data_IF_197436993385
#
_entry.id   IF_197436993385
#
_cell.length_a   1.000
_cell.length_b   1.000
_cell.length_c   1.000
_cell.angle_alpha   90.00
_cell.angle_beta   90.00
_cell.angle_gamma   90.00
#
_symmetry.space_group_name_H-M   'P 1'
#
loop_
_entity.id
_entity.type
_entity.pdbx_description
1 polymer ?
#
# COMPACT_ATOMS: atom_id res chain seq x y z
N UNK A 1 3.72 21.06 13.92
CA UNK A 1 2.61 21.42 13.01
C UNK A 1 2.74 19.99 12.62
N UNK A 2 1.84 19.33 12.69
CA UNK A 2 1.59 17.81 12.08
C UNK A 2 1.41 17.30 10.34
N UNK A 3 1.82 16.88 9.68
CA UNK A 3 1.86 16.71 7.91
C UNK A 3 1.12 15.17 7.51
N UNK A 4 0.25 15.05 6.68
CA UNK A 4 -0.03 13.80 6.02
C UNK A 4 0.45 13.47 4.81
N UNK A 5 0.72 12.21 4.09
CA UNK A 5 1.08 11.83 2.43
C UNK A 5 0.06 11.18 2.26
N UNK A 6 -0.22 11.45 0.92
CA UNK A 6 -1.02 10.34 -0.39
C UNK A 6 -0.31 10.53 -1.45
N UNK A 7 0.01 9.38 -1.82
CA UNK A 7 0.63 9.10 -3.46
C UNK A 7 -0.22 8.20 -3.96
N UNK A 8 -0.53 8.21 -5.40
CA UNK A 8 -1.20 7.30 -6.39
C UNK A 8 -1.39 7.60 -7.69
N UNK A 9 -1.46 6.49 -8.35
CA UNK A 9 -1.69 6.63 -9.41
C UNK A 9 -2.61 5.48 -10.49
N UNK A 10 -3.05 5.64 -11.97
CA UNK A 10 -4.26 5.04 -12.28
C UNK A 10 -4.08 4.18 -13.40
N UNK A 11 -4.39 2.79 -13.64
CA UNK A 11 -4.53 0.91 -14.39
C UNK A 11 -5.62 1.33 -15.98
N UNK A 12 -4.56 1.18 -16.78
CA UNK A 12 -5.27 -0.17 -17.18
C UNK A 12 -4.68 -0.41 -18.46
N UNK A 13 -4.17 -1.48 -18.30
CA UNK A 13 -3.49 -3.43 -18.82
C UNK A 13 -3.03 -3.18 -19.94
N UNK A 14 -2.00 -4.28 -19.68
CA UNK A 14 -1.28 -5.60 -20.57
C UNK A 14 0.28 -5.56 -21.05
N UNK A 15 1.17 -6.23 -20.99
CA UNK A 15 1.75 -7.68 -20.92
C UNK A 15 3.81 -6.86 -21.65
N UNK A 16 4.51 -7.32 -21.06
CA UNK A 16 5.72 -8.08 -21.23
C UNK A 16 7.02 -6.88 -21.77
N UNK A 17 8.13 -7.43 -21.05
CA UNK A 17 9.44 -8.15 -21.62
C UNK A 17 10.63 -7.57 -20.73
N UNK A 18 11.45 -8.70 -19.83
CA UNK A 18 12.53 -8.97 -19.53
C UNK A 18 13.49 -8.38 -19.28
N UNK A 19 14.66 -8.14 -18.23
CA UNK A 19 16.33 -8.49 -18.10
C UNK A 19 16.69 -8.66 -17.21
N UNK A 20 17.60 -9.49 -17.02
CA UNK A 20 18.24 -10.04 -15.70
C UNK A 20 19.52 -9.62 -14.71
N UNK A 21 19.69 -10.41 -13.30
CA UNK A 21 20.58 -9.46 -12.69
C UNK A 21 21.04 -11.16 -12.04
N UNK A 22 21.48 -11.77 -11.73
CA UNK A 22 22.04 -12.49 -10.82
C UNK A 22 22.22 -12.19 -9.11
N UNK A 23 22.25 -13.36 -8.24
CA UNK A 23 21.58 -13.17 -6.84
C UNK A 23 23.04 -12.38 -5.86
N UNK A 24 23.38 -11.60 -5.05
CA UNK A 24 24.36 -11.18 -4.38
C UNK A 24 23.65 -11.08 -3.02
N UNK A 25 25.23 -11.81 -2.52
CA UNK A 25 24.38 -12.31 -0.90
C UNK A 25 24.10 -10.57 -0.18
N UNK A 26 23.05 -10.79 0.17
CA UNK A 26 22.73 -9.79 1.47
C UNK A 26 23.66 -9.46 2.74
N UNK A 27 24.45 -8.89 2.96
CA UNK A 27 25.28 -8.35 4.22
C UNK A 27 24.41 -7.16 4.84
N UNK A 28 23.97 -7.41 5.79
CA UNK A 28 23.42 -6.08 6.55
C UNK A 28 22.28 -5.73 6.52
N UNK A 29 21.17 -5.96 6.98
CA UNK A 29 19.77 -5.17 7.41
C UNK A 29 20.01 -4.44 8.62
N UNK A 30 20.28 -3.17 8.56
CA UNK A 30 19.92 -1.61 9.33
C UNK A 30 18.92 -2.01 10.22
N UNK A 31 18.39 -2.06 11.83
CA UNK A 31 18.17 -1.99 12.34
C UNK A 31 17.56 -0.61 12.49
N UNK A 32 15.92 0.24 11.65
CA UNK A 32 15.56 1.35 11.98
C UNK A 32 15.28 1.93 13.37
N UNK A 33 15.92 2.54 14.19
CA UNK A 33 15.72 3.16 15.51
C UNK A 33 14.87 4.05 15.38
N UNK A 34 13.80 4.33 15.90
CA UNK A 34 12.98 5.56 16.18
C UNK A 34 13.73 6.82 17.09
N UNK A 35 14.40 7.17 16.10
CA UNK A 35 14.99 8.82 16.68
C UNK A 35 13.97 9.79 16.66
N UNK A 36 13.39 10.56 17.91
CA UNK A 36 13.05 11.72 17.72
C UNK A 36 13.81 12.59 16.84
N UNK A 37 13.12 12.52 15.81
CA UNK A 37 13.43 13.53 14.91
C UNK A 37 13.39 15.22 15.08
N UNK A 38 14.48 16.18 15.22
CA UNK A 38 13.99 17.91 15.41
C UNK A 38 12.89 17.77 14.29
N UNK A 39 11.83 18.34 14.58
CA UNK A 39 10.45 18.44 14.31
C UNK A 39 10.42 20.12 13.40
N UNK A 40 11.31 20.24 12.33
CA UNK A 40 11.17 20.96 11.03
C UNK A 40 9.99 21.36 10.94
N UNK A 41 9.32 22.36 11.97
CA UNK A 41 7.79 22.59 11.43
C UNK A 41 7.52 23.69 10.19
N UNK A 42 7.19 23.53 9.21
CA UNK A 42 6.68 24.02 7.84
C UNK A 42 6.06 24.97 8.25
N UNK A 43 5.87 26.54 8.36
CA UNK A 43 5.44 27.40 8.95
C UNK A 43 4.32 27.63 8.19
N UNK A 44 3.87 27.12 6.72
CA UNK A 44 3.12 27.79 5.89
C UNK A 44 2.69 26.85 5.34
N UNK A 45 0.73 26.75 4.92
CA UNK A 45 0.28 25.65 4.55
C UNK A 45 -0.71 26.36 3.68
N UNK A 46 -0.94 25.55 2.65
CA UNK A 46 -0.20 24.55 2.03
C UNK A 46 1.34 24.60 1.94
N UNK A 47 2.45 24.01 2.20
CA UNK A 47 3.81 23.83 2.04
C UNK A 47 4.09 24.54 0.84
N UNK A 48 5.21 25.15 0.26
CA UNK A 48 5.77 25.16 -0.66
C UNK A 48 6.56 24.06 -1.40
N UNK A 49 6.31 23.18 -2.22
CA UNK A 49 7.19 22.49 -2.74
C UNK A 49 8.12 22.94 -3.94
N UNK A 50 9.27 22.69 -3.24
CA UNK A 50 10.45 23.05 -4.39
C UNK A 50 11.53 21.97 -4.79
N UNK A 51 11.22 21.27 -6.00
CA UNK A 51 11.97 20.03 -6.40
C UNK A 51 13.22 20.28 -7.02
N UNK A 52 14.38 19.75 -6.27
CA UNK A 52 15.83 19.90 -6.80
C UNK A 52 16.36 19.31 -8.13
N UNK A 53 15.88 17.66 -7.98
CA UNK A 53 15.66 17.27 -8.97
C UNK A 53 14.68 16.11 -8.63
N UNK A 54 14.38 15.10 -9.72
CA UNK A 54 13.93 13.52 -9.57
C UNK A 54 14.22 12.21 -10.91
N UNK A 55 15.14 11.76 -10.38
CA UNK A 55 16.02 10.51 -10.88
C UNK A 55 15.46 9.02 -10.69
N UNK A 56 15.29 8.86 -11.82
CA UNK A 56 14.89 7.08 -11.92
C UNK A 56 15.57 6.35 -11.53
N UNK A 57 15.99 5.82 -10.38
CA UNK A 57 16.94 4.79 -10.24
C UNK A 57 16.55 3.51 -10.72
N UNK A 58 15.44 2.94 -11.18
CA UNK A 58 15.31 1.69 -12.07
C UNK A 58 14.40 0.59 -11.26
N UNK A 59 14.49 -0.42 -12.17
CA UNK A 59 13.37 -1.44 -11.56
C UNK A 59 13.64 -2.47 -10.31
N UNK A 60 12.81 -2.54 -9.54
CA UNK A 60 12.57 -2.79 -8.17
C UNK A 60 12.71 -4.56 -8.50
N UNK A 61 13.63 -5.46 -7.80
CA UNK A 61 13.37 -6.52 -7.73
C UNK A 61 13.73 -7.39 -6.83
N UNK A 62 12.93 -8.27 -6.28
CA UNK A 62 13.37 -9.32 -5.25
C UNK A 62 15.51 -10.06 -5.65
N UNK A 63 15.44 -10.12 -4.46
CA UNK A 63 17.11 -10.89 -3.84
C UNK A 63 16.57 -12.07 -4.07
N UNK A 64 15.47 -12.90 -3.62
CA UNK A 64 14.98 -14.80 -3.37
C UNK A 64 14.50 -15.49 -4.23
N UNK A 65 13.66 -14.23 -5.41
CA UNK A 65 13.24 -15.30 -6.60
C UNK A 65 12.78 -14.27 -7.70
N UNK A 66 12.20 -14.67 -8.85
CA UNK A 66 12.19 -14.32 -9.67
C UNK A 66 10.86 -14.06 -9.83
N UNK A 67 10.31 -12.91 -10.03
CA UNK A 67 8.57 -12.36 -9.86
C UNK A 67 8.14 -10.61 -9.94
N UNK A 68 7.10 -11.09 -11.10
CA UNK A 68 6.74 -9.41 -11.17
C UNK A 68 5.81 -9.24 -10.38
N UNK A 69 5.47 -8.21 -10.12
CA UNK A 69 4.61 -7.99 -9.23
C UNK A 69 3.70 -6.70 -9.36
N UNK A 70 2.99 -5.91 -9.00
CA UNK A 70 2.62 -4.89 -8.92
C UNK A 70 1.98 -4.17 -7.43
N UNK A 71 1.77 -2.89 -7.08
CA UNK A 71 1.55 -1.84 -6.35
C UNK A 71 2.99 -1.91 -5.11
N UNK A 72 3.31 -2.58 -4.00
CA UNK A 72 4.29 -2.30 -3.35
C UNK A 72 4.04 -2.05 -1.89
N UNK A 73 2.75 -1.75 -1.59
CA UNK A 73 2.49 -0.91 -0.07
C UNK A 73 3.76 -1.33 0.83
N UNK A 74 3.89 0.20 1.05
CA UNK A 74 4.71 -0.09 2.44
C UNK A 74 4.09 0.14 3.91
N UNK A 75 4.45 -0.73 4.95
CA UNK A 75 3.67 -0.80 6.34
C UNK A 75 5.25 -1.42 6.85
N UNK A 76 5.09 -1.23 8.53
CA UNK A 76 6.04 -1.68 9.48
C UNK A 76 5.61 -2.11 10.33
N UNK A 77 6.22 -3.10 11.01
CA UNK A 77 5.77 -4.13 12.40
C UNK A 77 7.39 -3.77 12.98
N UNK A 78 7.73 -2.86 13.53
CA UNK A 78 8.70 -2.88 14.82
C UNK A 78 10.04 -1.84 13.85
N UNK A 79 11.08 -2.38 13.70
CA UNK A 79 12.22 -2.38 13.08
C UNK A 79 11.90 -2.67 11.18
N UNK A 80 11.22 -3.50 11.49
CA UNK A 80 10.97 -4.18 9.78
C UNK A 80 9.97 -3.20 9.07
N UNK A 81 10.41 -3.22 8.17
CA UNK A 81 9.37 -2.78 6.39
C UNK A 81 9.07 -3.52 5.52
N UNK A 82 7.92 -3.74 5.75
CA UNK A 82 6.58 -4.97 4.77
C UNK A 82 6.57 -4.41 3.70
N UNK A 83 6.49 -4.77 2.32
CA UNK A 83 6.00 -4.07 1.31
C UNK A 83 5.38 -5.13 0.54
N UNK A 84 3.53 -5.33 0.32
CA UNK A 84 2.38 -5.81 0.35
C UNK A 84 2.29 -5.45 -0.95
N UNK A 85 2.21 -6.42 -2.18
CA UNK A 85 2.39 -6.23 -3.13
C UNK A 85 0.22 -7.15 -3.57
N UNK A 86 0.53 -6.38 -4.93
CA UNK A 86 -0.94 -7.22 -5.50
C UNK A 86 -0.44 -8.64 -6.40
N UNK A 87 -0.99 -8.58 -7.78
CA UNK A 87 -0.62 -9.27 -8.44
C UNK A 87 0.73 -9.77 -8.13
N UNK A 88 1.47 -11.30 -8.33
CA UNK A 88 2.54 -11.38 -8.22
C UNK A 88 2.95 -12.79 -8.99
N UNK A 89 3.20 -12.38 -10.28
CA UNK A 89 3.64 -13.08 -11.21
C UNK A 89 5.11 -14.41 -11.59
N UNK A 90 4.62 -15.35 -11.50
CA UNK A 90 6.38 -16.36 -11.26
C UNK A 90 6.44 -16.62 -12.54
N UNK A 91 7.94 -16.30 -12.65
CA UNK A 91 9.28 -16.14 -13.75
C UNK A 91 10.28 -17.10 -13.73
N UNK A 92 11.04 -17.28 -14.65
CA UNK A 92 12.20 -18.17 -15.00
C UNK A 92 13.08 -16.71 -14.23
N UNK A 93 14.24 -17.40 -14.02
CA UNK A 93 15.72 -17.14 -13.78
C UNK A 93 16.37 -15.91 -14.74
N UNK A 94 15.29 -15.98 -16.16
CA UNK A 94 15.77 -14.60 -17.03
C UNK A 94 14.53 -14.03 -17.06
N UNK A 95 13.54 -13.60 -16.81
CA UNK A 95 12.70 -12.99 -16.17
C UNK A 95 11.39 -13.45 -17.70
N UNK A 96 11.55 -14.44 -18.04
CA UNK A 96 11.26 -14.61 -19.27
C UNK A 96 9.48 -14.82 -19.37
N UNK A 97 8.79 -14.64 -20.20
CA UNK A 97 7.13 -14.25 -20.46
C UNK A 97 6.59 -15.86 -20.36
N UNK A 98 7.71 -16.76 -20.27
CA UNK A 98 7.27 -18.00 -19.31
C UNK A 98 6.21 -17.84 -18.27
N UNK A 99 4.61 -17.98 -18.37
CA UNK A 99 4.35 -17.89 -17.27
C UNK A 99 4.71 -19.47 -16.13
N UNK A 100 4.44 -19.54 -15.25
CA UNK A 100 4.79 -20.18 -13.98
C UNK A 100 3.51 -20.00 -12.99
N UNK A 101 2.74 -19.41 -13.18
CA UNK A 101 1.56 -19.29 -12.27
C UNK A 101 1.81 -18.05 -11.65
N UNK A 102 1.07 -17.59 -11.08
CA UNK A 102 0.82 -16.35 -9.93
C UNK A 102 -0.18 -16.87 -8.86
N UNK A 103 -0.05 -15.66 -7.67
CA UNK A 103 -0.56 -15.21 -6.54
C UNK A 103 -1.28 -13.96 -6.85
N UNK A 104 -2.74 -13.98 -6.02
CA UNK A 104 -2.97 -12.32 -6.21
C UNK A 104 -2.91 -11.56 -5.10
N UNK A 105 -1.79 -12.05 -3.88
CA UNK A 105 -1.12 -11.28 -3.29
C UNK A 105 0.12 -11.65 -2.61
N UNK A 106 0.99 -10.98 -2.07
CA UNK A 106 2.46 -11.58 -1.30
C UNK A 106 3.27 -9.96 -0.58
N UNK A 107 3.72 -10.37 -0.06
CA UNK A 107 4.70 -9.61 1.03
C UNK A 107 6.06 -9.64 0.91
N UNK A 108 7.04 -8.77 1.21
CA UNK A 108 8.51 -8.66 1.14
C UNK A 108 9.02 -7.88 2.29
N UNK A 109 10.49 -8.25 2.81
CA UNK A 109 10.93 -6.87 3.26
C UNK A 109 11.34 -6.25 2.70
N UNK A 110 11.30 -4.70 3.11
CA UNK A 110 12.38 -3.98 1.99
C UNK A 110 14.13 -3.92 2.73
N UNK A 111 15.17 -3.66 1.64
CA UNK A 111 16.20 -3.73 2.14
C UNK A 111 16.60 -2.12 2.18
N UNK A 112 18.13 -1.99 2.77
CA UNK A 112 18.70 -0.65 2.17
C UNK A 112 18.66 0.27 1.07
N UNK A 113 18.68 -1.04 -0.50
CA UNK A 113 18.78 -0.54 -1.45
C UNK A 113 17.19 -0.33 -1.90
N UNK A 114 16.99 0.71 -2.36
CA UNK A 114 15.14 1.04 -2.84
C UNK A 114 15.12 0.03 -4.33
N UNK A 115 15.94 -0.82 -4.79
CA UNK A 115 16.05 -1.80 -5.95
C UNK A 115 15.92 -2.92 -5.60
N UNK A 116 15.98 -3.34 -4.40
CA UNK A 116 15.78 -4.56 -3.46
C UNK A 116 15.12 -4.75 -2.24
N UNK A 117 14.57 -6.29 -2.63
CA UNK A 117 13.62 -6.52 -1.51
C UNK A 117 13.58 -8.27 -1.48
N UNK A 118 13.58 -8.90 -0.25
CA UNK A 118 13.72 -10.15 0.07
C UNK A 118 12.29 -10.82 0.59
N UNK A 119 12.07 -11.73 0.21
CA UNK A 119 11.01 -12.70 0.36
C UNK A 119 11.22 -13.45 1.42
N UNK A 120 10.50 -13.39 2.27
CA UNK A 120 11.05 -13.74 3.64
C UNK A 120 10.55 -15.43 3.87
N UNK A 121 9.89 -15.92 2.84
CA UNK A 121 9.24 -17.19 2.71
C UNK A 121 8.89 -17.85 1.31
N UNK A 122 8.84 -18.90 0.48
CA UNK A 122 8.83 -19.23 -0.38
C UNK A 122 8.31 -21.06 -0.32
N UNK A 123 7.24 -20.83 -1.33
CA UNK A 123 6.43 -22.05 -1.34
C UNK A 123 7.56 -23.37 -1.78
N UNK A 124 7.33 -24.44 -2.15
CA UNK A 124 7.83 -25.38 -2.16
C UNK A 124 8.57 -25.58 -4.09
N UNK A 125 7.94 -24.69 -4.35
CA UNK A 125 8.20 -24.74 -6.49
C UNK A 125 9.20 -23.18 -6.05
N UNK A 126 9.53 -22.27 -5.23
CA UNK A 126 10.10 -21.34 -4.73
C UNK A 126 9.82 -19.88 -4.99
N UNK A 127 8.87 -19.98 -5.05
CA UNK A 127 7.79 -18.43 -5.45
C UNK A 127 7.02 -17.91 -4.15
N UNK A 128 7.08 -17.00 -3.89
CA UNK A 128 6.54 -16.07 -2.48
C UNK A 128 5.07 -16.93 -2.65
N UNK A 129 4.06 -17.37 -1.88
CA UNK A 129 2.75 -18.16 -1.31
C UNK A 129 2.10 -16.61 -1.42
N UNK A 130 0.50 -17.03 -1.82
CA UNK A 130 -0.49 -16.24 -1.11
C UNK A 130 -0.18 -15.60 0.52
N UNK A 131 -0.28 -14.40 0.67
CA UNK A 131 -0.37 -14.04 1.78
C UNK A 131 -1.61 -14.02 2.32
N UNK A 132 -2.49 -13.24 2.04
CA UNK A 132 -3.72 -13.40 2.86
C UNK A 132 -4.74 -14.37 2.31
N UNK A 133 -4.95 -15.61 3.36
CA UNK A 133 -5.12 -16.73 2.43
C UNK A 133 -6.65 -16.91 2.35
N UNK A 134 -7.46 -17.53 1.64
CA UNK A 134 -8.53 -17.62 1.12
C UNK A 134 -9.34 -18.86 2.09
N UNK A 135 -10.52 -18.80 2.97
CA UNK A 135 -10.82 -19.38 3.68
C UNK A 135 -12.19 -20.18 3.55
N UNK A 136 -11.66 -21.94 3.07
CA UNK A 136 -12.57 -22.24 2.59
C UNK A 136 -14.25 -22.46 3.20
N UNK A 137 -14.04 -22.61 4.74
CA UNK A 137 -15.19 -22.78 5.31
C UNK A 137 -16.03 -21.44 5.31
N UNK A 138 -15.68 -20.22 4.52
CA UNK A 138 -16.22 -18.83 4.13
C UNK A 138 -16.92 -19.25 2.79
N UNK A 139 -16.84 -20.03 1.85
CA UNK A 139 -16.99 -20.55 0.39
C UNK A 139 -16.45 -20.11 -0.22
N UNK A 140 -15.01 -19.86 0.31
CA UNK A 140 -13.95 -19.19 -1.04
C UNK A 140 -13.04 -19.92 -1.20
N UNK A 141 -13.35 -20.14 -2.82
CA UNK A 141 -12.91 -21.18 -3.93
C UNK A 141 -11.79 -20.25 -4.59
N UNK A 142 -10.39 -20.82 -4.83
CA UNK A 142 -9.18 -20.22 -4.92
C UNK A 142 -9.46 -20.13 -6.59
N UNK A 143 -10.01 -20.72 -7.20
CA UNK A 143 -10.51 -21.08 -8.80
C UNK A 143 -11.46 -19.59 -9.44
N UNK A 144 -12.40 -19.32 -8.07
CA UNK A 144 -13.18 -18.00 -8.28
C UNK A 144 -12.70 -16.94 -7.32
N UNK A 145 -12.05 -17.36 -6.35
CA UNK A 145 -11.88 -15.86 -5.03
C UNK A 145 -10.47 -15.77 -5.29
N UNK A 146 -10.21 -14.10 -5.21
CA UNK A 146 -9.37 -13.52 -5.15
C UNK A 146 -8.92 -12.60 -4.15
N UNK A 147 -7.88 -12.32 -3.52
CA UNK A 147 -7.39 -11.57 -2.34
C UNK A 147 -7.15 -10.10 -2.57
N UNK A 148 -7.15 -8.59 -2.80
CA UNK A 148 -6.13 -7.46 -2.66
C UNK A 148 -5.97 -7.41 -1.60
N UNK A 149 -4.76 -6.96 -0.80
CA UNK A 149 -4.00 -6.35 0.03
C UNK A 149 -3.72 -4.78 -0.23
N UNK A 150 -3.69 -4.02 1.23
CA UNK A 150 -2.99 -2.70 0.81
C UNK A 150 -1.55 -3.16 1.82
N UNK A 151 -1.53 -1.99 3.09
CA UNK A 151 -0.27 -1.76 3.69
C UNK A 151 -0.08 -2.90 5.16
N UNK A 152 0.73 -3.32 5.64
CA UNK A 152 0.61 -3.24 7.05
C UNK A 152 0.88 -2.29 7.87
N UNK A 153 -0.11 -2.57 9.08
CA UNK A 153 0.12 -1.23 10.24
C UNK A 153 0.28 -1.72 11.44
N UNK A 154 1.36 -1.39 12.42
CA UNK A 154 2.02 -2.24 13.84
C UNK A 154 0.60 -1.70 13.91
N UNK A 155 -0.12 -2.34 15.26
CA UNK A 155 -0.70 -2.05 16.55
C UNK A 155 0.16 -2.10 17.65
N UNK A 156 -0.48 -1.60 18.82
CA UNK A 156 0.46 -1.58 20.15
C UNK A 156 1.41 -2.78 20.63
N UNK A 157 0.81 -4.19 20.29
CA UNK A 157 1.83 -4.92 20.92
C UNK A 157 2.92 -5.10 20.52
N UNK A 158 3.91 -5.92 20.58
CA UNK A 158 4.94 -5.84 19.53
C UNK A 158 4.67 -6.89 18.90
N UNK A 159 5.67 -6.65 17.55
CA UNK A 159 5.70 -7.59 16.19
C UNK A 159 4.31 -7.61 15.93
N UNK A 160 3.50 -6.92 15.99
CA UNK A 160 1.98 -7.17 15.83
C UNK A 160 1.41 -5.95 15.12
N UNK A 161 0.55 -6.62 13.74
CA UNK A 161 0.19 -5.38 13.23
C UNK A 161 -1.55 -6.36 12.46
N UNK A 162 -1.92 -4.91 12.10
CA UNK A 162 -3.35 -5.64 10.99
C UNK A 162 -2.87 -5.37 9.42
N UNK A 163 -3.35 -6.05 8.48
CA UNK A 163 -3.39 -5.56 7.31
C UNK A 163 -5.46 -5.39 6.57
N UNK A 164 -5.31 -4.50 5.89
CA UNK A 164 -6.91 -4.43 5.51
C UNK A 164 -6.75 -5.54 3.99
N UNK A 165 -7.83 -6.31 3.80
CA UNK A 165 -7.96 -6.83 2.47
C UNK A 165 -8.99 -6.11 1.92
N UNK A 166 -9.07 -6.67 0.25
CA UNK A 166 -10.51 -6.74 -0.05
C UNK A 166 -10.73 -8.68 -0.92
N UNK A 167 -11.97 -8.90 -0.49
CA UNK A 167 -12.36 -10.12 -1.14
C UNK A 167 -13.08 -9.69 -2.07
N UNK A 168 -12.37 -10.43 -3.31
CA UNK A 168 -13.73 -10.36 -4.93
C UNK A 168 -13.24 -11.67 -5.39
N UNK A 169 -14.59 -11.44 -6.08
CA UNK A 169 -14.90 -13.55 -6.87
C UNK A 169 -15.28 -12.79 -8.06
N UNK A 170 -14.50 -13.83 -8.76
CA UNK A 170 -14.37 -13.58 -10.32
C UNK A 170 -14.62 -14.93 -10.99
N UNK A 171 -16.16 -15.25 -10.69
CA UNK A 171 -16.42 -16.12 -11.40
C UNK A 171 -16.68 -15.96 -13.37
N UNK A 172 -16.09 -16.75 -13.70
CA UNK A 172 -15.92 -16.55 -15.40
C UNK A 172 -14.92 -14.89 -16.14
N UNK A 173 -14.34 -15.10 -15.24
CA UNK A 173 -13.30 -13.74 -15.56
C UNK A 173 -14.15 -12.28 -14.99
N UNK A 174 -15.40 -12.23 -14.56
CA UNK A 174 -15.77 -11.07 -13.93
C UNK A 174 -14.79 -10.60 -12.39
N UNK A 175 -15.13 -9.48 -12.36
CA UNK A 175 -14.36 -9.08 -10.79
C UNK A 175 -15.62 -8.30 -10.04
N UNK A 176 -15.91 -9.02 -9.11
CA UNK A 176 -17.20 -8.52 -8.04
C UNK A 176 -16.43 -8.40 -6.63
N UNK A 177 -16.08 -7.00 -6.56
CA UNK A 177 -15.93 -6.82 -5.31
C UNK A 177 -17.27 -7.21 -4.37
N UNK A 178 -16.91 -8.40 -2.89
CA UNK A 178 -17.15 -8.80 -2.51
C UNK A 178 -17.65 -8.03 -0.96
N UNK A 179 -16.38 -7.55 -0.56
CA UNK A 179 -16.06 -6.45 0.47
C UNK A 179 -14.98 -6.29 1.12
N UNK A 180 -14.49 -5.42 2.29
CA UNK A 180 -13.26 -5.29 2.77
C UNK A 180 -13.34 -6.18 4.35
N UNK A 181 -12.29 -6.41 4.56
CA UNK A 181 -11.75 -6.75 5.96
C UNK A 181 -10.66 -6.31 6.53
N UNK A 182 -10.40 -7.04 7.81
CA UNK A 182 -8.81 -6.93 8.28
C UNK A 182 -7.97 -8.17 8.96
N UNK A 183 -7.10 -8.51 8.88
CA UNK A 183 -6.51 -9.75 8.74
C UNK A 183 -5.39 -9.04 9.91
N UNK A 184 -5.24 -9.69 11.08
CA UNK A 184 -4.33 -10.00 11.91
C UNK A 184 -2.86 -10.20 11.33
N UNK A 185 -1.62 -9.80 11.72
CA UNK A 185 -0.22 -10.02 11.53
C UNK A 185 0.66 -10.17 13.06
N UNK A 186 1.20 -11.49 12.93
CA UNK A 186 2.25 -11.87 13.86
C UNK A 186 3.91 -11.77 13.42
N UNK A 187 4.81 -11.07 13.33
CA UNK A 187 5.63 -10.89 12.88
C UNK A 187 6.78 -12.17 13.68
N UNK A 188 6.77 -13.47 13.36
CA UNK A 188 7.91 -14.51 14.19
C UNK A 188 9.65 -13.65 13.38
N UNK A 189 10.07 -12.99 14.77
CA UNK A 189 11.56 -12.72 14.93
C UNK A 189 12.33 -13.56 15.42
N UNK A 190 12.42 -14.84 15.27
CA UNK A 190 12.89 -15.85 16.33
C UNK A 190 14.32 -16.22 14.69
N UNK A 191 13.40 -16.05 13.58
CA UNK A 191 14.54 -16.02 12.46
C UNK A 191 15.41 -14.70 11.69
N UNK A 192 15.86 -15.30 10.59
CA UNK A 192 15.87 -14.12 9.76
C UNK A 192 15.99 -14.74 8.36
N UNK A 193 15.49 -14.05 7.58
CA UNK A 193 14.22 -12.63 7.49
C UNK A 193 13.32 -13.50 8.89
N UNK A 194 12.50 -12.32 9.06
CA UNK A 194 11.52 -12.29 10.35
C UNK A 194 10.29 -13.01 9.44
N UNK A 195 9.87 -13.78 9.93
CA UNK A 195 8.54 -14.35 9.05
C UNK A 195 7.18 -13.65 9.24
N UNK A 196 6.40 -12.86 8.58
CA UNK A 196 5.01 -12.99 8.99
C UNK A 196 4.01 -13.54 8.86
N UNK A 197 3.39 -14.00 9.75
CA UNK A 197 1.90 -14.66 9.92
C UNK A 197 0.96 -13.93 9.89
N UNK A 198 -0.25 -14.35 9.20
CA UNK A 198 -1.13 -13.95 8.97
C UNK A 198 -3.06 -14.59 9.12
N UNK A 199 -3.46 -13.95 9.90
CA UNK A 199 -4.69 -14.42 10.19
C UNK A 199 -5.84 -13.87 9.78
N UNK A 200 -7.16 -14.23 8.93
CA UNK A 200 -8.16 -13.42 8.94
C UNK A 200 -9.08 -13.80 9.89
N UNK A 201 -10.04 -12.34 10.64
CA UNK A 201 -10.10 -12.52 11.24
C UNK A 201 -11.97 -12.10 11.32
N UNK A 202 -13.02 -13.72 11.66
CA UNK A 202 -14.35 -13.65 11.77
C UNK A 202 -15.31 -12.48 11.51
N UNK A 203 -16.00 -12.28 10.77
CA UNK A 203 -16.89 -12.67 9.73
C UNK A 203 -16.01 -12.57 8.60
N UNK A 204 -16.56 -13.30 6.72
CA UNK A 204 -15.62 -13.53 6.07
C UNK A 204 -15.22 -12.17 5.27
N UNK A 205 -15.68 -10.83 5.28
CA UNK A 205 -15.46 -9.58 5.54
C UNK A 205 -16.14 -8.72 6.52
N UNK A 206 -15.73 -7.50 6.69
CA UNK A 206 -16.22 -6.62 7.68
C UNK A 206 -17.19 -5.38 7.28
N UNK A 207 -16.96 -5.02 6.11
CA UNK A 207 -17.63 -3.93 5.23
C UNK A 207 -18.44 -4.44 4.05
N UNK A 208 -19.23 -4.44 3.86
CA UNK A 208 -20.33 -5.34 2.55
C UNK A 208 -19.73 -4.35 1.56
N UNK A 209 -19.05 -4.76 -0.05
CA UNK A 209 -18.88 -3.46 -1.04
C UNK A 209 -20.36 -2.88 -1.80
N UNK A 210 -21.54 -4.11 -1.20
CA UNK A 210 -22.84 -3.39 -1.81
C UNK A 210 -23.36 -2.16 -1.40
N UNK A 211 -23.20 -2.01 0.02
CA UNK A 211 -23.65 -1.04 0.41
C UNK A 211 -22.92 -0.29 2.03
N UNK A 212 -21.33 -0.49 1.98
CA UNK A 212 -20.75 0.27 2.67
C UNK A 212 -19.31 1.01 1.49
N UNK A 213 -18.90 1.84 1.87
CA UNK A 213 -17.06 2.56 1.64
C UNK A 213 -16.11 0.83 1.76
N UNK A 214 -15.11 0.84 0.84
CA UNK A 214 -13.94 -0.33 1.09
C UNK A 214 -12.91 0.00 1.94
N UNK A 215 -13.35 0.48 3.34
CA UNK A 215 -12.15 0.89 4.21
C UNK A 215 -10.80 0.16 3.89
N UNK A 216 -9.90 0.26 3.69
CA UNK A 216 -8.56 0.18 3.77
C UNK A 216 -7.93 0.16 2.71
N UNK A 217 -8.96 -0.08 1.08
CA UNK A 217 -8.38 -0.82 -0.25
C UNK A 217 -7.50 0.47 -0.66
N UNK A 218 -7.74 1.59 0.03
CA UNK A 218 -6.76 2.71 -0.71
C UNK A 218 -5.18 2.72 0.33
N UNK A 219 -5.34 2.76 1.03
CA UNK A 219 -3.89 2.62 2.19
C UNK A 219 -4.73 2.78 3.82
N UNK A 220 -3.69 2.39 4.37
CA UNK A 220 -3.96 2.63 6.24
C UNK A 220 -2.73 3.16 7.07
N UNK A 221 -2.63 4.03 8.30
CA UNK A 221 -2.04 4.69 8.42
C UNK A 221 -2.14 4.89 9.93
N UNK A 222 -0.84 4.24 10.59
CA UNK A 222 -1.34 4.54 12.19
C UNK A 222 -0.23 6.04 12.22
N UNK A 223 -1.26 6.81 13.55
CA UNK A 223 -0.64 7.97 13.96
C UNK A 223 -1.19 7.94 14.83
N UNK A 224 -0.19 8.51 16.14
CA UNK A 224 -0.53 8.17 17.46
C UNK A 224 -1.46 7.25 18.15
N UNK A 225 -2.53 7.15 18.59
CA UNK A 225 -3.08 5.77 18.88
C UNK A 225 -4.26 5.25 18.30
N UNK A 226 -4.15 6.28 16.98
CA UNK A 226 -5.17 5.35 16.04
C UNK A 226 -4.87 4.87 14.81
N UNK A 227 -5.46 3.78 13.84
CA UNK A 227 -5.12 3.57 12.58
C UNK A 227 -6.35 4.12 12.03
N UNK A 228 -5.96 5.02 11.02
CA UNK A 228 -6.82 5.04 9.85
C UNK A 228 -6.73 4.69 8.57
N UNK A 229 -7.69 4.09 8.02
CA UNK A 229 -8.14 3.65 6.87
C UNK A 229 -8.67 4.57 5.64
N UNK A 230 -8.18 4.06 4.92
CA UNK A 230 -9.06 5.21 3.71
C UNK A 230 -9.55 4.25 2.71
N UNK A 231 -10.44 4.15 2.20
CA UNK A 231 -11.55 3.24 1.51
C UNK A 231 -12.34 4.15 0.32
N UNK A 232 -12.47 3.78 -0.76
CA UNK A 232 -13.49 4.25 -1.92
C UNK A 232 -14.42 4.09 -1.28
N UNK A 233 -15.79 4.45 -2.13
CA UNK A 233 -17.41 4.69 -2.07
C UNK A 233 -17.42 2.92 -3.35
N UNK A 234 -18.45 2.62 -2.85
CA UNK A 234 -18.75 1.79 -3.76
C UNK A 234 -19.26 2.09 -5.01
N UNK A 235 -19.29 0.98 -5.86
CA UNK A 235 -18.83 0.87 -7.71
C UNK A 235 -19.61 2.23 -7.90
N UNK A 236 -19.45 3.46 -9.08
CA UNK A 236 -19.22 4.64 -9.51
C UNK A 236 -19.14 5.91 -8.25
N UNK A 237 -19.23 5.81 -7.25
CA UNK A 237 -18.97 6.87 -5.99
C UNK A 237 -17.14 7.38 -6.31
N UNK A 238 -17.19 8.35 -6.69
CA UNK A 238 -15.56 8.96 -7.06
C UNK A 238 -14.93 9.56 -6.02
N UNK A 239 -15.58 9.53 -4.43
CA UNK A 239 -15.12 9.86 -3.37
C UNK A 239 -14.17 9.11 -2.56
N UNK A 240 -13.46 9.23 -1.70
CA UNK A 240 -12.63 8.31 -0.81
C UNK A 240 -13.34 8.50 0.76
N UNK A 241 -13.41 7.61 1.46
CA UNK A 241 -13.96 7.89 2.81
C UNK A 241 -12.99 7.24 4.05
N UNK A 242 -13.18 7.72 5.13
CA UNK A 242 -11.96 7.59 6.42
C UNK A 242 -12.67 7.12 7.37
N UNK A 243 -12.33 5.67 7.80
CA UNK A 243 -12.58 5.26 9.28
C UNK A 243 -11.21 5.24 10.48
N UNK A 244 -11.31 5.12 11.17
CA UNK A 244 -10.43 4.93 11.96
C UNK A 244 -10.39 4.03 13.56
N UNK A 245 -9.72 3.40 14.22
CA UNK A 245 -9.59 2.64 15.58
C UNK A 245 -8.68 2.87 16.06
N UNK A 246 -8.72 2.86 17.70
CA UNK A 246 -7.54 2.78 18.34
C UNK A 246 -6.63 1.50 18.09
N UNK A 247 -5.47 1.68 18.11
CA UNK A 247 -4.35 0.91 17.56
C UNK A 247 -4.10 -0.47 18.36
N UNK A 248 -4.99 -0.34 20.00
CA UNK A 248 -5.21 -1.55 20.88
C UNK A 248 -6.64 -2.21 20.14
N UNK A 249 -7.38 -1.62 19.59
CA UNK A 249 -8.70 -2.76 19.36
C UNK A 249 -8.69 -2.68 17.70
N UNK A 250 -7.69 -3.01 16.91
CA UNK A 250 -7.74 -2.61 15.69
C UNK A 250 -8.26 -4.14 14.68
N UNK A 251 -8.85 -5.22 15.60
CA UNK A 251 -9.46 -6.45 15.14
C UNK A 251 -10.72 -7.00 15.68
N UNK A 252 -10.87 -5.47 16.79
CA UNK A 252 -12.49 -5.41 16.87
C UNK A 252 -13.16 -4.53 15.96
N UNK A 253 -14.13 -4.60 14.92
CA UNK A 253 -14.85 -3.72 14.16
C UNK A 253 -15.92 -3.09 14.70
N UNK A 254 -16.17 -3.34 15.78
CA UNK A 254 -17.70 -2.54 16.41
C UNK A 254 -16.54 -1.56 17.37
N UNK A 255 -15.39 -1.30 17.46
CA UNK A 255 -14.53 -0.43 17.80
C UNK A 255 -14.20 0.71 17.07
N UNK A 256 -14.59 0.87 15.65
CA UNK A 256 -14.14 2.00 14.36
C UNK A 256 -15.29 2.93 14.49
N UNK A 257 -14.52 3.74 14.33
CA UNK A 257 -15.29 5.04 14.04
C UNK A 257 -15.38 5.01 12.38
N UNK A 258 -16.62 6.48 11.93
CA UNK A 258 -16.56 7.02 10.82
C UNK A 258 -16.56 8.52 10.52
N UNK A 259 -15.53 8.78 10.05
CA UNK A 259 -15.84 10.28 9.28
C UNK A 259 -17.17 10.93 8.65
N UNK A 260 -17.89 11.20 8.96
CA UNK A 260 -19.17 12.24 8.25
C UNK A 260 -18.73 13.55 7.83
N UNK A 261 -17.89 13.74 7.59
CA UNK A 261 -17.77 15.18 6.99
C UNK A 261 -17.24 16.07 7.99
N UNK A 262 -17.72 16.27 8.87
CA UNK A 262 -17.88 17.31 10.29
C UNK A 262 -17.45 16.83 11.45
N UNK A 263 -17.92 14.88 11.92
CA UNK A 263 -17.58 14.72 13.20
C UNK A 263 -17.03 13.18 12.88
N UNK A 264 -16.18 12.75 14.24
CA UNK A 264 -16.36 10.75 13.57
C UNK A 264 -17.12 10.34 14.63
N UNK A 265 -17.91 9.38 14.06
CA UNK A 265 -18.94 8.63 14.86
C UNK A 265 -18.90 7.18 14.44
N UNK A 266 -19.79 6.33 15.63
CA UNK A 266 -19.88 4.95 15.83
C UNK A 266 -20.45 4.27 14.84
N UNK A 267 -21.55 4.69 14.14
CA UNK A 267 -22.03 4.69 13.32
C UNK A 267 -21.43 4.21 11.65
N UNK A 268 -21.70 3.82 11.51
CA UNK A 268 -21.71 3.48 9.71
C UNK A 268 -22.13 3.98 8.83
N UNK A 269 -21.05 4.19 7.82
CA UNK A 269 -21.86 5.05 6.90
C UNK A 269 -22.83 4.12 5.69
N UNK A 270 -23.81 4.59 5.65
CA UNK A 270 -24.44 4.18 4.07
C UNK A 270 -24.08 4.28 3.11
N UNK A 271 -23.63 3.37 2.46
CA UNK A 271 -22.46 3.72 0.81
C UNK A 271 -23.60 4.01 0.08
N UNK A 272 -25.22 3.46 0.11
CA UNK A 272 -25.84 4.46 -0.85
C UNK A 272 -26.68 5.82 -1.18
N UNK A 273 -25.81 6.45 0.31
CA UNK A 273 -26.73 7.84 0.48
C UNK A 273 -25.45 8.38 1.14
N UNK A 274 -24.09 8.54 0.97
CA UNK A 274 -23.27 9.15 1.01
C UNK A 274 -22.49 10.18 -0.36
N UNK A 275 -21.72 10.76 -0.15
CA UNK A 275 -21.51 11.95 -1.35
C UNK A 275 -19.80 12.66 -1.49
N UNK A 276 -19.54 13.88 -1.43
CA UNK A 276 -18.56 14.95 -1.04
C UNK A 276 -18.68 15.15 0.04
N UNK A 277 -19.57 15.37 0.47
CA UNK A 277 -19.43 16.07 2.12
C UNK A 277 -18.76 15.00 3.18
N UNK A 278 -18.93 13.53 2.98
CA UNK A 278 -18.81 13.02 4.38
C UNK A 278 -17.14 12.11 3.49
N UNK A 279 -16.77 12.92 2.54
CA UNK A 279 -15.36 12.30 1.75
C UNK A 279 -14.48 12.71 2.67
N UNK A 280 -13.26 12.65 2.16
CA UNK A 280 -12.01 13.24 2.27
C UNK A 280 -11.12 13.54 1.32
N UNK A 281 -11.62 13.26 -0.09
CA UNK A 281 -10.86 13.72 -0.97
C UNK A 281 -11.65 12.70 -2.17
N UNK A 282 -11.59 13.72 -3.34
CA UNK A 282 -12.08 13.01 -4.66
C UNK A 282 -10.99 12.05 -5.46
N UNK A 283 -11.73 10.99 -5.89
CA UNK A 283 -10.91 9.54 -6.71
C UNK A 283 -9.75 9.58 -6.69
N UNK A 284 -8.58 8.61 -6.19
CA UNK A 284 -7.41 7.80 -6.17
C UNK A 284 -7.59 6.99 -6.58
N UNK A 285 -6.70 6.34 -7.71
CA UNK A 285 -6.90 4.44 -7.73
C UNK A 285 -6.28 3.76 -6.33
N UNK A 286 -4.93 4.51 -6.49
CA UNK A 286 -4.23 3.25 -5.80
C UNK A 286 -2.89 4.29 -5.62
N UNK A 287 -2.50 4.26 -3.93
CA UNK A 287 -1.84 5.04 -3.23
C UNK A 287 -1.79 4.67 -2.13
N UNK A 288 -0.53 5.69 -1.06
CA UNK A 288 -0.39 5.46 -0.10
C UNK A 288 -0.73 6.99 0.90
N UNK A 289 -1.18 7.41 1.85
CA UNK A 289 -0.79 7.94 2.98
C UNK A 289 0.22 7.56 4.34
N UNK A 290 1.36 8.85 4.73
CA UNK A 290 2.05 8.53 5.20
C UNK A 290 2.52 9.79 5.76
N UNK A 291 2.94 9.56 6.63
CA UNK A 291 3.73 10.48 7.73
C UNK A 291 4.81 11.35 7.12
N UNK A 292 4.95 12.50 6.75
CA UNK A 292 5.93 13.13 6.54
C UNK A 292 6.22 14.21 7.39
N UNK A 293 7.90 13.87 7.83
CA UNK A 293 8.34 15.20 8.73
C UNK A 293 8.31 16.62 8.05
N UNK A 294 8.52 16.61 6.46
CA UNK A 294 8.96 17.28 5.43
C UNK A 294 7.17 18.27 4.81
N UNK A 295 6.66 17.29 4.22
CA UNK A 295 5.07 17.20 3.59
C UNK A 295 5.02 16.04 3.16
N UNK A 296 3.39 16.61 2.25
CA UNK A 296 2.51 15.45 1.70
C UNK A 296 1.78 15.32 0.70
N UNK A 297 1.68 14.19 -0.53
CA UNK A 297 1.10 14.85 -1.66
C UNK A 297 0.48 13.48 -2.48
N UNK A 298 -0.29 13.54 -3.82
CA UNK A 298 -0.91 12.76 -4.11
C UNK A 298 -1.68 13.28 -5.93
N UNK A 299 -1.60 12.45 -7.02
CA UNK A 299 -2.59 12.04 -7.82
C UNK A 299 -2.06 11.98 -9.32
N UNK A 300 -2.18 11.40 -10.65
CA UNK A 300 -2.69 10.22 -11.48
C UNK A 300 -1.80 10.68 -13.12
N UNK A 301 -2.01 9.52 -13.91
CA UNK A 301 -1.55 9.53 -15.44
C UNK A 301 -0.11 9.84 -15.65
N UNK A 302 0.72 8.74 -15.49
CA UNK A 302 1.99 8.93 -15.42
C UNK A 302 2.55 9.75 -14.72
N UNK A 303 1.96 10.60 -13.61
CA UNK A 303 2.41 11.67 -13.03
C UNK A 303 2.49 11.31 -11.56
N UNK A 304 3.71 11.35 -10.78
CA UNK A 304 3.51 10.94 -9.32
C UNK A 304 3.16 12.34 -8.44
N UNK A 305 2.34 12.07 -8.16
CA UNK A 305 1.56 13.62 -7.56
C UNK A 305 1.49 13.62 -5.96
N UNK A 306 1.70 14.59 -5.40
CA UNK A 306 1.38 14.93 -3.83
C UNK A 306 0.40 15.84 -3.63
N UNK A 307 0.01 15.57 -2.29
CA UNK A 307 -1.38 16.37 -1.68
C UNK A 307 -0.91 16.98 -0.33
N UNK A 308 -0.92 17.76 0.81
CA UNK A 308 -0.99 17.64 2.35
C UNK A 308 -2.22 18.01 3.05
N UNK A 309 -2.35 17.54 3.96
CA UNK A 309 -3.08 17.94 5.02
C UNK A 309 -2.47 17.73 6.28
N UNK A 310 -3.03 18.43 7.24
CA UNK A 310 -2.85 18.12 8.64
C UNK A 310 -3.10 17.53 10.05
N UNK A 311 -4.59 16.66 9.57
CA UNK A 311 -4.54 15.87 9.44
C UNK A 311 -5.22 14.68 9.05
N UNK A 312 -5.23 13.25 9.04
CA UNK A 312 -5.94 12.34 8.25
C UNK A 312 -7.10 13.17 7.51
N UNK A 313 -8.22 13.21 8.01
CA UNK A 313 -8.92 13.69 7.43
C UNK A 313 -9.26 15.11 6.71
N UNK A 314 -8.11 16.09 6.72
CA UNK A 314 -7.77 16.45 6.02
C UNK A 314 -8.08 18.13 6.82
N UNK A 315 -8.36 19.12 5.96
CA UNK A 315 -8.70 19.51 4.49
C UNK A 315 -7.30 18.87 3.69
N UNK A 316 -7.41 18.28 2.75
CA UNK A 316 -6.01 18.33 1.18
C UNK A 316 -6.01 19.37 0.55
N UNK A 317 -4.74 19.36 0.25
CA UNK A 317 -4.11 20.40 -0.74
C UNK A 317 -4.48 19.75 -1.99
N UNK A 318 -4.50 21.29 -3.11
CA UNK A 318 -4.91 20.80 -4.23
C UNK A 318 -3.42 19.98 -4.52
N UNK A 319 -3.36 18.83 -5.66
CA UNK A 319 -2.06 17.94 -6.07
C UNK A 319 -1.27 18.69 -6.87
N UNK A 320 0.37 18.11 -6.78
CA UNK A 320 1.23 18.65 -7.62
C UNK A 320 2.02 17.53 -7.68
N UNK A 321 2.59 18.05 -9.12
CA UNK A 321 3.29 16.72 -9.77
C UNK A 321 4.97 16.91 -9.08
N UNK A 322 5.34 15.82 -8.59
CA UNK A 322 6.53 15.35 -8.39
C UNK A 322 7.36 14.73 -9.22
N UNK A 323 6.87 13.72 -10.07
CA UNK A 323 7.72 13.47 -11.15
C UNK A 323 6.73 12.53 -11.72
N UNK A 324 6.99 12.56 -13.46
CA UNK A 324 6.34 12.53 -14.68
C UNK A 324 6.95 11.22 -15.62
N UNK A 325 6.76 10.15 -14.86
CA UNK A 325 7.77 8.95 -15.39
C UNK A 325 6.95 8.61 -16.74
N UNK A 326 7.55 7.90 -17.54
CA UNK A 326 7.73 7.01 -18.99
C UNK A 326 7.31 5.87 -18.61
N UNK A 327 5.75 5.76 -19.60
CA UNK A 327 5.60 4.47 -19.70
C UNK A 327 6.92 2.98 -20.52
N UNK A 328 6.44 2.76 -19.72
CA UNK A 328 7.92 0.85 -20.17
C UNK A 328 7.34 0.82 -22.00
N UNK A 329 6.17 0.53 -22.07
CA UNK A 329 4.99 0.43 -23.79
C UNK A 329 4.31 1.26 -23.84
N UNK A 330 4.52 1.87 -25.18
CA UNK A 330 3.51 3.18 -25.62
C UNK A 330 1.89 2.57 -25.76
N UNK A 331 1.13 3.85 -24.69
CA UNK A 331 -0.19 3.57 -24.16
C UNK A 331 -0.29 2.95 -23.07
N UNK A 332 0.81 2.17 -22.18
CA UNK A 332 0.65 1.42 -20.76
C UNK A 332 0.71 1.95 -19.71
N UNK A 333 -0.15 1.88 -18.83
CA UNK A 333 -0.49 2.80 -17.62
C UNK A 333 0.79 2.37 -16.73
N UNK A 334 0.81 3.59 -15.78
CA UNK A 334 1.46 3.63 -14.43
C UNK A 334 1.01 4.05 -13.66
N UNK A 335 0.68 3.27 -12.15
CA UNK A 335 -0.21 2.93 -11.67
C UNK A 335 0.28 3.07 -9.61
N UNK A 336 -0.41 3.12 -8.77
CA UNK A 336 0.48 2.65 -7.16
C UNK A 336 1.48 3.20 -6.79
N UNK A 337 1.36 4.77 -6.99
CA UNK A 337 3.00 5.30 -6.17
C UNK A 337 2.64 5.55 -4.51
N UNK A 338 3.92 4.64 -4.02
CA UNK A 338 3.90 4.24 -3.04
C UNK A 338 5.19 4.97 -2.33
N UNK A 339 5.12 6.06 -1.32
CA UNK A 339 5.93 6.69 -0.64
C UNK A 339 6.96 5.53 0.18
N UNK A 340 8.14 6.01 0.13
CA UNK A 340 9.25 5.20 1.19
C UNK A 340 10.15 6.18 1.97
N UNK A 341 9.25 6.46 2.96
CA UNK A 341 10.15 7.55 3.90
C UNK A 341 11.49 7.14 5.15
N UNK A 342 11.58 5.68 5.11
CA UNK A 342 12.29 5.19 5.76
C UNK A 342 13.60 5.26 5.04
N UNK A 343 14.13 5.77 3.81
CA UNK A 343 15.22 5.94 3.12
C UNK A 343 15.69 7.23 3.61
N UNK A 344 14.98 8.04 3.92
CA UNK A 344 15.40 9.23 4.47
C UNK A 344 14.56 10.01 5.78
N UNK A 345 14.78 9.48 6.87
CA UNK A 345 14.20 10.12 8.14
C UNK A 345 14.08 12.19 8.07
N UNK A 346 14.53 12.57 7.35
CA UNK A 346 14.89 14.13 7.52
C UNK A 346 13.23 15.06 6.03
N UNK A 347 12.96 13.73 5.43
CA UNK A 347 11.82 13.94 4.69
C UNK A 347 12.37 14.51 3.17
N UNK A 348 13.27 15.18 3.23
CA UNK A 348 13.88 16.08 2.42
C UNK A 348 14.89 15.48 0.61
N UNK A 349 14.66 13.86 1.12
CA UNK A 349 14.60 13.40 -0.23
C UNK A 349 13.44 12.04 0.34
N UNK A 350 13.03 11.81 -0.87
CA UNK A 350 11.66 10.89 -0.90
C UNK A 350 11.95 9.66 -2.34
N UNK A 351 12.59 8.78 -1.79
CA UNK A 351 12.01 7.36 -2.70
C UNK A 351 10.67 6.91 -3.02
N UNK A 352 10.09 7.13 -3.70
CA UNK A 352 8.88 6.60 -4.66
C UNK A 352 8.80 5.09 -5.48
N UNK A 353 8.32 4.31 -5.24
CA UNK A 353 7.67 2.70 -6.23
C UNK A 353 6.53 3.52 -7.00
N UNK A 354 6.54 3.21 -8.06
CA UNK A 354 5.45 2.93 -8.95
C UNK A 354 5.17 1.72 -9.97
N UNK A 355 4.33 1.30 -10.13
CA UNK A 355 3.99 0.24 -11.34
C UNK A 355 4.11 0.82 -12.10
N UNK A 356 4.68 0.24 -13.60
CA UNK A 356 4.97 0.65 -14.46
C UNK A 356 4.28 -0.69 -15.27
N UNK A 357 3.33 -0.55 -15.76
CA UNK A 357 3.01 -1.53 -16.59
C UNK A 357 3.80 -2.61 -17.86
N UNK A 358 3.77 -4.01 -17.41
CA UNK A 358 2.72 -5.09 -17.05
C UNK A 358 3.94 -5.19 -15.82
N UNK A 359 3.37 -4.90 -14.85
CA UNK A 359 3.81 -6.13 -13.15
C UNK A 359 5.32 -5.51 -12.80
N UNK A 360 5.88 -4.15 -13.43
CA UNK A 360 7.68 -3.94 -13.26
C UNK A 360 7.15 -2.44 -12.50
N UNK A 361 7.75 -2.80 -10.76
CA UNK A 361 7.74 -2.09 -10.20
C UNK A 361 9.29 -0.67 -10.22
N UNK A 362 8.97 0.33 -10.51
CA UNK A 362 9.90 1.58 -10.47
C UNK A 362 10.09 2.16 -9.53
N UNK A 363 11.35 2.61 -8.99
CA UNK A 363 12.10 3.27 -8.26
C UNK A 363 12.19 4.77 -8.42
N UNK A 364 11.83 5.76 -8.33
CA UNK A 364 12.62 7.08 -8.73
C UNK A 364 12.69 7.96 -7.09
N UNK A 365 13.99 8.54 -6.96
CA UNK A 365 13.88 9.72 -5.86
C UNK A 365 13.74 11.34 -6.18
N UNK A 366 13.43 11.71 -5.01
CA UNK A 366 12.69 12.70 -5.72
C UNK A 366 13.50 13.78 -4.57
N UNK A 367 14.29 14.52 -4.94
CA UNK A 367 15.12 15.39 -3.70
C UNK A 367 14.60 17.42 -3.64
N UNK A 368 14.16 17.44 -2.37
CA UNK A 368 13.28 18.98 -2.12
C UNK A 368 14.42 19.86 -1.85
N UNK A 369 14.41 21.19 -1.87
CA UNK A 369 15.16 21.38 -1.40
C UNK A 369 15.40 22.40 -0.32
#
# INVERSE_FOLDING_TARGET
>A
MDFYLLLTVHILSYLTILLQASPLAVTNLTVVTNATSPTTVCKQYPPLVDIVCADLLGDVHSATTYVKRDLGFQGQIGPYVLLSYGDTLYSDASYSDTWRGMTSDSVALATQDPLVVVDPFLNTDGYPPQFCPLISSFGEDPSECAMGITNVVETTAPNEGIIFFLLNHRPNGTNNLMGAGVASIILDTSSYPPVPQISRLPPQYWWDATCEPWYGDVCALRWKDHIYAYGHGMEGNPWVYLTRVRADEATNVNCYEYWNGEAWQSGRLDGTAIGEKESVFWQINQGQVIWSNYFGYNWMNSKVLLKTAQRPEGPWSDPITLYQATPLTDGSSIYAAVPHPYFDESGKSLVVTFTNHPNTIQAVRIVFA
#
